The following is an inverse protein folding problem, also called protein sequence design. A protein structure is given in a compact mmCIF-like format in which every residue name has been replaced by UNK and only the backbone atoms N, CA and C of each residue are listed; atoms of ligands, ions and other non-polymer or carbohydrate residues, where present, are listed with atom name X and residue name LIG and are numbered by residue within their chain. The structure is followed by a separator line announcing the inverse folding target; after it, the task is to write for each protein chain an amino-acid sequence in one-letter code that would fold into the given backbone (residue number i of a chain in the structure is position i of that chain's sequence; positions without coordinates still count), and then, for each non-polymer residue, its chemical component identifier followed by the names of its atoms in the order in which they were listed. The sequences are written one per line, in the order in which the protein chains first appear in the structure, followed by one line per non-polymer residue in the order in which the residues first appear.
data_IF_506319763820
#
_entry.id   IF_506319763820
#
_cell.length_a   1.000
_cell.length_b   1.000
_cell.length_c   1.000
_cell.angle_alpha   90.00
_cell.angle_beta   90.00
_cell.angle_gamma   90.00
#
_symmetry.space_group_name_H-M   'P 1'
#
loop_
_entity.id
_entity.type
_entity.pdbx_description
1 polymer ?
#
# COMPACT_ATOMS: atom_id res chain seq x y z
N UNK A 1 9.00 -4.17 12.01
CA UNK A 1 8.50 -5.83 11.59
C UNK A 1 7.93 -5.54 10.43
N UNK A 2 7.26 -7.01 10.00
CA UNK A 2 6.32 -7.01 8.93
C UNK A 2 5.16 -7.07 9.03
N UNK A 3 4.00 -6.44 8.52
CA UNK A 3 2.58 -6.61 8.53
C UNK A 3 2.15 -7.38 7.91
N UNK A 4 1.68 -8.18 9.45
CA UNK A 4 0.73 -9.36 9.39
C UNK A 4 -0.16 -9.12 9.04
N UNK A 5 -0.99 -10.56 8.55
CA UNK A 5 -2.53 -10.14 7.66
C UNK A 5 -3.27 -9.84 8.84
N UNK A 6 -4.69 -9.12 8.61
CA UNK A 6 -4.98 -8.45 9.27
C UNK A 6 -4.24 -7.03 9.73
N UNK A 7 -3.23 -7.24 10.52
CA UNK A 7 -2.98 -6.33 10.95
C UNK A 7 -2.52 -4.55 10.30
N UNK A 8 -2.91 -3.66 10.97
CA UNK A 8 -2.98 -1.93 10.31
C UNK A 8 -1.73 -1.38 10.92
N UNK A 9 -1.42 -0.64 9.96
CA UNK A 9 -0.38 0.72 9.88
C UNK A 9 -0.83 1.66 9.47
N UNK A 10 -0.87 2.67 10.74
CA UNK A 10 -1.14 4.17 10.52
C UNK A 10 0.32 4.82 9.47
N UNK A 11 -0.15 5.27 8.76
CA UNK A 11 1.07 6.35 7.99
C UNK A 11 0.77 7.72 7.98
N UNK A 12 1.42 8.60 8.27
CA UNK A 12 1.03 9.85 8.17
C UNK A 12 2.50 10.63 7.73
N UNK A 13 1.94 11.36 6.73
CA UNK A 13 2.73 12.22 5.67
C UNK A 13 2.91 13.44 6.13
N UNK A 14 4.09 14.00 6.12
CA UNK A 14 4.05 15.30 6.90
C UNK A 14 3.57 16.66 5.78
N UNK A 15 3.05 17.55 6.12
CA UNK A 15 2.55 18.32 5.03
C UNK A 15 3.53 19.14 4.21
N UNK A 16 4.87 19.33 4.19
CA UNK A 16 5.91 19.55 3.26
C UNK A 16 5.75 18.96 2.04
N UNK A 17 5.31 17.60 1.65
CA UNK A 17 5.10 17.01 0.59
C UNK A 17 3.40 17.18 0.25
N UNK A 18 3.57 18.71 -0.87
CA UNK A 18 1.81 18.83 -1.25
C UNK A 18 0.95 18.11 -1.90
N UNK A 19 1.59 17.01 -2.79
CA UNK A 19 0.76 16.01 -3.13
C UNK A 19 -0.12 14.96 -2.62
N UNK A 20 -1.12 15.14 -3.23
CA UNK A 20 -2.35 14.40 -2.85
C UNK A 20 -2.02 12.81 -3.30
N UNK A 21 -1.15 12.34 -4.55
CA UNK A 21 -1.38 11.31 -5.57
C UNK A 21 0.58 10.97 -5.18
N UNK A 22 0.05 9.50 -4.76
CA UNK A 22 1.22 8.84 -4.10
C UNK A 22 1.12 7.26 -5.10
N UNK A 23 2.79 6.87 -5.09
CA UNK A 23 2.90 6.00 -5.32
C UNK A 23 3.06 4.70 -4.19
N UNK A 24 2.74 3.57 -3.95
CA UNK A 24 2.84 3.01 -2.87
C UNK A 24 3.64 1.47 -2.84
N UNK A 25 5.01 1.14 -2.81
CA UNK A 25 5.74 0.11 -3.37
C UNK A 25 5.51 -0.63 -1.98
N UNK A 26 5.02 -2.23 -2.00
CA UNK A 26 5.11 -3.08 -0.75
C UNK A 26 6.07 -4.21 -1.66
N UNK A 27 6.83 -5.14 -0.20
CA UNK A 27 7.79 -5.67 -0.68
C UNK A 27 7.56 -6.95 0.38
N UNK A 28 6.93 -8.10 -0.44
CA UNK A 28 6.72 -9.19 0.64
C UNK A 28 7.66 -10.16 1.47
N UNK A 29 7.41 -11.55 1.54
CA UNK A 29 8.01 -11.57 2.54
C UNK A 29 9.07 -12.62 1.92
N UNK A 30 8.70 -12.73 0.78
CA UNK A 30 9.08 -13.86 -0.74
C UNK A 30 10.54 -12.27 -1.28
N UNK A 31 10.56 -11.40 -0.77
CA UNK A 31 11.46 -10.28 -1.43
C UNK A 31 10.85 -10.00 -2.59
N UNK A 32 9.78 -10.21 -3.02
CA UNK A 32 8.85 -9.57 -4.30
C UNK A 32 8.30 -8.29 -3.69
N UNK A 33 8.65 -7.59 -5.09
CA UNK A 33 7.87 -6.36 -4.92
C UNK A 33 6.19 -5.83 -5.80
N UNK A 34 5.38 -5.00 -5.14
CA UNK A 34 4.95 -4.85 -5.71
C UNK A 34 4.43 -3.11 -5.73
N UNK A 35 3.71 -2.31 -7.22
CA UNK A 35 3.96 -0.90 -6.86
C UNK A 35 2.57 -0.71 -7.69
N UNK A 36 1.72 -0.18 -6.74
CA UNK A 36 0.00 0.71 -6.89
C UNK A 36 0.78 2.12 -7.08
N UNK A 37 0.42 2.97 -8.09
CA UNK A 37 0.79 4.07 -8.99
C UNK A 37 -1.13 4.78 -8.56
N UNK A 38 -0.43 6.21 -8.32
CA UNK A 38 -1.56 6.95 -8.84
C UNK A 38 -2.58 7.24 -7.29
N UNK A 39 -2.12 6.81 -6.48
CA UNK A 39 -3.17 6.51 -5.24
C UNK A 39 -3.63 8.17 -4.45
N UNK A 40 -4.46 8.69 -4.77
CA UNK A 40 -5.16 9.54 -4.16
C UNK A 40 -5.54 10.05 -2.81
N UNK A 41 -4.07 10.17 -1.92
CA UNK A 41 -4.49 9.67 -0.25
C UNK A 41 -5.58 11.28 0.31
N UNK A 42 -5.99 12.31 -0.49
CA UNK A 42 -6.38 13.20 -0.09
C UNK A 42 -7.74 12.39 -0.07
N UNK A 43 -8.47 11.56 -0.57
CA UNK A 43 -9.65 10.44 -1.06
C UNK A 43 -9.54 9.21 -0.46
N UNK A 44 -8.78 8.85 -0.02
CA UNK A 44 -8.41 7.71 0.65
C UNK A 44 -8.02 7.57 2.10
N UNK A 45 -8.39 6.59 2.76
CA UNK A 45 -8.12 6.88 4.34
C UNK A 45 -7.70 5.18 4.37
N UNK A 46 -8.26 4.45 3.89
CA UNK A 46 -7.82 2.89 3.94
C UNK A 46 -6.87 2.59 2.63
N UNK A 47 -5.95 1.38 2.60
CA UNK A 47 -5.61 0.95 1.62
C UNK A 47 -5.35 -0.90 1.95
N UNK A 48 -6.03 -1.57 1.54
CA UNK A 48 -6.06 -2.94 1.64
C UNK A 48 -5.43 -3.61 0.57
N UNK A 49 -4.44 -4.17 1.16
CA UNK A 49 -3.48 -4.72 0.63
C UNK A 49 -3.80 -6.33 0.21
N UNK A 50 -3.98 -6.92 -1.03
CA UNK A 50 -4.18 -8.49 -0.97
C UNK A 50 -3.13 -9.28 -1.86
N UNK A 51 -2.42 -10.40 -1.70
CA UNK A 51 -1.36 -10.95 -2.55
C UNK A 51 -1.39 -12.18 -2.55
N UNK A 52 -1.54 -12.67 -4.07
CA UNK A 52 -1.56 -13.84 -4.31
C UNK A 52 -0.18 -14.64 -4.78
N UNK A 53 0.43 -15.29 -3.86
CA UNK A 53 1.61 -15.78 -4.00
C UNK A 53 1.71 -16.67 -4.84
N UNK A 54 0.92 -17.60 -5.17
CA UNK A 54 0.72 -18.60 -6.13
C UNK A 54 0.37 -18.32 -7.65
N UNK A 55 0.00 -16.46 -7.67
CA UNK A 55 0.19 -16.22 -8.99
C UNK A 55 0.75 -15.27 -9.09
N UNK A 56 1.78 -15.02 -8.33
CA UNK A 56 2.93 -13.64 -7.96
C UNK A 56 1.74 -12.03 -8.11
N UNK A 57 0.70 -12.30 -7.93
CA UNK A 57 -0.45 -11.06 -8.32
C UNK A 57 -0.63 -10.28 -7.13
N UNK A 58 -0.10 -9.10 -6.96
CA UNK A 58 -0.97 -8.33 -6.15
C UNK A 58 -2.00 -7.59 -6.45
N UNK A 59 -2.76 -7.21 -5.35
CA UNK A 59 -4.16 -6.05 -5.87
C UNK A 59 -4.66 -5.03 -4.64
N UNK A 60 -5.14 -4.23 -4.71
CA UNK A 60 -5.70 -3.48 -3.50
C UNK A 60 -7.00 -2.98 -3.88
N UNK A 61 -7.44 -2.40 -2.61
CA UNK A 61 -8.91 -2.00 -2.83
C UNK A 61 -8.52 -0.56 -1.78
N UNK A 62 -10.11 0.59 -2.18
CA UNK A 62 -9.43 2.02 -1.25
C UNK A 62 -10.96 1.99 -0.83
N UNK A 63 -10.89 2.90 0.61
CA UNK A 63 -12.21 3.27 1.35
C UNK A 63 -12.08 4.49 1.63
#
# INVERSE_FOLDING_TARGET
GPLRHGARLPVTFTGADRGCVWNIKVTWDDNSSSFFRGLNLCTINTVYLRYNRATDTASYVTD
#
